data_IF_145434506813
#
_entry.id   IF_145434506813
#
_cell.length_a   1.000
_cell.length_b   1.000
_cell.length_c   1.000
_cell.angle_alpha   90.00
_cell.angle_beta   90.00
_cell.angle_gamma   90.00
#
_symmetry.space_group_name_H-M   'P 1'
#
loop_
_entity.id
_entity.type
_entity.pdbx_description
1 polymer ?
#
# COMPACT_ATOMS: atom_id res chain seq x y z
N UNK A 1 -9.49 -31.74 -4.18
CA UNK A 1 -9.10 -30.14 -3.12
C UNK A 1 -8.23 -29.23 -3.57
N UNK A 2 -7.21 -29.63 -4.27
CA UNK A 2 -6.36 -28.21 -4.95
C UNK A 2 -6.93 -27.54 -5.18
N UNK A 3 -8.11 -27.48 -6.37
CA UNK A 3 -8.95 -25.90 -7.17
C UNK A 3 -9.45 -24.99 -5.79
N UNK A 4 -9.52 -25.59 -4.67
CA UNK A 4 -10.07 -24.44 -3.86
C UNK A 4 -9.48 -23.78 -2.84
N UNK A 5 -8.07 -24.51 -3.10
CA UNK A 5 -7.16 -23.40 -2.43
C UNK A 5 -6.94 -21.90 -3.18
N UNK A 6 -6.32 -22.63 -4.14
CA UNK A 6 -6.34 -21.54 -5.62
C UNK A 6 -7.53 -20.25 -5.53
N UNK A 7 -8.37 -20.70 -5.70
CA UNK A 7 -9.38 -19.67 -5.88
C UNK A 7 -9.46 -19.07 -4.70
N UNK A 8 -9.59 -19.60 -3.27
CA UNK A 8 -9.73 -18.93 -2.25
C UNK A 8 -8.09 -17.32 -1.79
N UNK A 9 -6.67 -18.19 -2.84
CA UNK A 9 -6.27 -17.05 -2.75
C UNK A 9 -6.17 -16.07 -3.64
N UNK A 10 -6.21 -16.06 -4.71
CA UNK A 10 -6.92 -15.38 -5.66
C UNK A 10 -7.86 -14.53 -5.27
N UNK A 11 -8.71 -14.68 -4.66
CA UNK A 11 -10.27 -14.08 -4.12
C UNK A 11 -9.18 -12.85 -2.78
N UNK A 12 -8.48 -13.83 -2.20
CA UNK A 12 -7.47 -12.69 -1.14
C UNK A 12 -6.48 -11.98 -1.86
N UNK A 13 -6.55 -11.60 -2.93
CA UNK A 13 -5.43 -11.06 -4.06
C UNK A 13 -6.30 -9.67 -4.25
N UNK A 14 -7.37 -9.78 -4.48
CA UNK A 14 -8.20 -8.82 -5.02
C UNK A 14 -8.48 -7.59 -4.38
N UNK A 15 -8.03 -7.39 -2.74
CA UNK A 15 -8.12 -6.72 -1.79
C UNK A 15 -6.46 -5.77 -1.97
N UNK A 16 -5.17 -6.52 -1.88
CA UNK A 16 -4.20 -5.83 -2.11
C UNK A 16 -3.77 -5.38 -3.49
N UNK A 17 -4.44 -6.10 -4.62
CA UNK A 17 -4.74 -5.44 -6.16
C UNK A 17 -5.24 -4.14 -6.20
N UNK A 18 -6.19 -3.96 -5.27
CA UNK A 18 -7.07 -2.41 -5.27
C UNK A 18 -6.52 -1.79 -4.85
N UNK A 19 -5.65 -1.99 -3.80
CA UNK A 19 -4.93 -0.91 -3.11
C UNK A 19 -4.02 -1.01 -3.35
N UNK A 20 -2.83 -1.67 -4.41
CA UNK A 20 -1.95 -1.51 -4.78
C UNK A 20 -2.31 -0.35 -6.68
N UNK A 21 -3.15 -0.51 -6.96
CA UNK A 21 -3.56 0.40 -8.23
C UNK A 21 -4.05 1.77 -7.68
N UNK A 22 -4.71 1.93 -6.31
CA UNK A 22 -4.88 3.03 -5.73
C UNK A 22 -3.37 3.89 -5.61
N UNK A 23 -2.65 3.19 -5.00
CA UNK A 23 -1.21 3.47 -4.74
C UNK A 23 -0.38 4.44 -5.72
N UNK A 24 -0.22 3.01 -6.85
CA UNK A 24 0.23 3.30 -8.02
C UNK A 24 -0.53 4.68 -8.88
N UNK A 25 -1.72 4.81 -8.79
CA UNK A 25 -2.16 6.02 -9.25
C UNK A 25 -1.83 7.39 -8.35
N UNK A 26 -1.90 7.19 -7.20
CA UNK A 26 -1.28 8.35 -6.49
C UNK A 26 -0.05 8.52 -6.64
N UNK A 27 0.70 7.86 -6.74
CA UNK A 27 2.02 8.01 -6.86
C UNK A 27 2.19 8.55 -8.45
N UNK A 28 1.63 8.24 -9.84
CA UNK A 28 1.58 9.42 -10.62
C UNK A 28 0.93 10.45 -10.58
N UNK A 29 0.02 10.67 -9.44
CA UNK A 29 -0.19 12.04 -9.80
C UNK A 29 0.66 13.04 -8.71
N UNK A 30 1.54 12.15 -7.93
CA UNK A 30 2.30 13.16 -7.16
C UNK A 30 3.95 13.46 -7.68
N UNK A 31 3.71 12.37 -9.30
CA UNK A 31 4.79 12.88 -10.00
C UNK A 31 4.64 13.50 -11.23
N UNK A 32 3.68 13.18 -11.81
CA UNK A 32 2.86 14.43 -12.87
C UNK A 32 1.85 14.92 -12.73
N UNK A 33 0.81 14.76 -11.72
CA UNK A 33 -0.21 15.55 -11.91
C UNK A 33 0.42 17.24 -11.36
N UNK A 34 -0.65 17.70 -11.63
CA UNK A 34 -0.67 19.38 -11.70
C UNK A 34 -1.00 19.63 -10.32
N UNK A 35 -1.64 18.63 -9.31
CA UNK A 35 -2.17 19.17 -8.00
C UNK A 35 -0.54 19.67 -6.67
N UNK A 36 -1.50 20.50 -6.21
CA UNK A 36 -0.82 20.89 -5.09
C UNK A 36 -0.63 20.34 -3.93
N UNK A 37 -0.06 19.60 -3.90
CA UNK A 37 0.03 18.30 -2.67
C UNK A 37 0.70 19.59 -1.42
N UNK A 38 -0.08 19.80 -0.19
CA UNK A 38 0.32 20.45 1.12
C UNK A 38 1.35 19.80 1.81
N UNK A 39 2.07 19.10 1.54
CA UNK A 39 3.40 18.69 2.65
C UNK A 39 3.80 19.59 3.33
N UNK A 40 3.90 19.16 4.70
CA UNK A 40 3.98 19.95 5.49
C UNK A 40 3.61 21.18 6.18
N UNK A 41 2.15 21.65 5.44
CA UNK A 41 2.02 23.27 5.40
C UNK A 41 0.24 23.47 6.03
N UNK A 42 -0.41 22.37 5.91
CA UNK A 42 -1.66 22.21 6.10
C UNK A 42 -2.32 21.48 7.10
N UNK A 43 -2.37 21.81 8.80
CA UNK A 43 -2.77 21.01 9.42
C UNK A 43 -3.88 19.93 9.62
N UNK A 44 -5.04 19.90 8.79
CA UNK A 44 -6.14 18.95 8.23
C UNK A 44 -5.39 18.44 6.62
N UNK A 45 -4.64 18.44 5.95
CA UNK A 45 -4.52 17.79 5.08
C UNK A 45 -3.70 16.69 4.60
N UNK A 46 -4.39 15.47 4.35
CA UNK A 46 -3.85 14.12 4.52
C UNK A 46 -2.29 14.26 4.35
N UNK A 47 -1.82 14.96 3.68
CA UNK A 47 -0.80 14.87 3.50
C UNK A 47 0.54 15.38 4.01
N UNK A 48 -0.18 16.56 5.14
CA UNK A 48 0.85 17.28 5.98
C UNK A 48 1.26 16.22 6.88
N UNK A 49 1.25 14.75 7.55
CA UNK A 49 1.67 13.67 8.49
C UNK A 49 3.36 13.90 7.37
N UNK A 50 3.25 14.01 5.97
CA UNK A 50 4.70 13.88 5.12
C UNK A 50 5.29 14.83 5.50
N UNK A 51 6.30 15.02 5.45
CA UNK A 51 7.48 16.10 5.70
C UNK A 51 7.45 16.61 4.38
N UNK A 52 7.92 15.98 3.96
CA UNK A 52 8.44 16.37 2.25
C UNK A 52 7.68 15.60 0.82
N UNK A 53 7.68 15.76 -0.09
CA UNK A 53 7.46 15.03 -0.99
C UNK A 53 7.83 13.61 -0.89
N UNK A 54 9.28 13.81 -0.76
CA UNK A 54 9.84 12.81 -0.76
C UNK A 54 9.64 11.60 0.31
N UNK A 55 9.56 11.89 1.18
CA UNK A 55 9.23 11.27 2.53
C UNK A 55 7.78 10.20 1.66
N UNK A 56 7.08 11.09 1.27
CA UNK A 56 5.81 10.36 0.78
C UNK A 56 5.90 9.46 0.19
N UNK A 57 6.71 9.39 -0.96
CA UNK A 57 7.13 8.85 -2.03
C UNK A 57 7.55 7.45 -1.78
N UNK A 58 8.81 7.20 -0.71
CA UNK A 58 9.03 6.22 -0.04
C UNK A 58 8.38 5.73 0.61
N UNK A 59 7.21 5.64 1.35
CA UNK A 59 6.11 5.54 2.18
C UNK A 59 5.12 4.87 0.86
N UNK A 60 4.80 5.15 0.59
CA UNK A 60 4.01 4.63 -0.93
C UNK A 60 4.80 3.80 -1.91
N UNK A 61 6.26 3.93 -1.93
CA UNK A 61 6.90 3.10 -2.56
C UNK A 61 6.97 1.74 -1.82
N UNK A 62 7.46 1.56 -0.36
CA UNK A 62 7.25 0.60 0.42
C UNK A 62 5.94 -0.40 0.56
N UNK A 63 4.63 0.66 0.41
CA UNK A 63 3.61 0.06 0.23
C UNK A 63 3.24 -0.39 -0.63
N UNK A 64 3.63 -0.11 -2.07
CA UNK A 64 3.58 -1.00 -3.44
C UNK A 64 4.26 -1.94 -3.11
N UNK A 65 5.89 -2.18 -2.98
CA UNK A 65 6.51 -3.43 -3.00
C UNK A 65 6.40 -4.30 -1.93
N UNK A 66 5.73 -3.72 -0.82
CA UNK A 66 4.92 -5.11 0.06
C UNK A 66 3.69 -5.53 -0.16
N UNK A 67 2.69 -4.91 -1.07
CA UNK A 67 2.00 -5.17 -1.84
C UNK A 67 1.96 -6.26 -2.77
N UNK A 68 2.78 -6.52 -3.60
CA UNK A 68 3.79 -7.14 -4.53
C UNK A 68 4.23 -8.35 -3.78
N UNK A 69 5.19 -8.11 -2.68
CA UNK A 69 5.21 -9.09 -1.84
C UNK A 69 4.11 -10.15 -1.28
N UNK A 70 3.07 -9.65 -0.96
CA UNK A 70 2.00 -10.36 -0.58
C UNK A 70 1.61 -11.31 -1.58
N UNK A 71 1.56 -10.33 -2.62
CA UNK A 71 0.78 -11.44 -3.81
C UNK A 71 1.86 -12.85 -4.19
N UNK A 72 3.25 -12.03 -4.50
CA UNK A 72 4.23 -13.44 -4.83
C UNK A 72 3.94 -14.35 -3.64
N UNK A 73 4.24 -14.26 -2.14
CA UNK A 73 3.66 -14.86 -1.31
C UNK A 73 2.63 -15.90 -1.41
N UNK A 74 1.59 -15.27 -1.67
CA UNK A 74 0.31 -15.92 -1.59
C UNK A 74 0.50 -17.01 -2.99
N UNK A 75 1.45 -17.00 -3.94
CA UNK A 75 1.46 -17.96 -5.22
C UNK A 75 2.69 -18.76 -4.96
N UNK A 76 3.43 -18.46 -4.44
CA UNK A 76 5.02 -19.45 -3.73
C UNK A 76 4.22 -20.12 -1.82
N UNK A 77 2.75 -19.70 -1.75
CA UNK A 77 2.14 -20.77 -0.42
C UNK A 77 2.85 -19.90 0.41
N UNK A 78 3.60 -19.18 0.81
CA UNK A 78 4.42 -19.04 1.60
C UNK A 78 3.59 -18.44 2.94
N UNK A 79 2.83 -19.05 3.55
CA UNK A 79 1.91 -18.32 4.33
C UNK A 79 2.76 -17.50 5.53
N UNK A 80 3.71 -17.47 5.82
CA UNK A 80 4.46 -16.79 7.00
C UNK A 80 4.94 -15.15 6.81
N UNK A 81 5.60 -15.61 5.31
CA UNK A 81 6.16 -14.15 4.51
C UNK A 81 4.67 -13.39 4.33
N UNK A 82 3.39 -14.20 3.61
CA UNK A 82 2.08 -13.82 3.38
C UNK A 82 1.63 -12.99 4.86
N UNK A 83 1.95 -13.37 5.92
CA UNK A 83 0.82 -12.74 6.86
C UNK A 83 1.94 -11.87 7.69
N UNK A 84 3.16 -11.55 7.67
CA UNK A 84 3.59 -10.85 7.92
C UNK A 84 3.67 -9.53 7.11
N UNK A 85 3.76 -9.57 5.75
CA UNK A 85 3.42 -8.43 4.81
C UNK A 85 2.30 -7.77 5.42
N UNK A 86 1.08 -8.85 5.74
CA UNK A 86 -0.30 -8.22 6.16
C UNK A 86 -0.43 -7.35 6.87
N UNK A 87 0.35 -8.12 7.75
CA UNK A 87 0.84 -6.84 9.43
C UNK A 87 1.44 -6.10 8.49
N UNK A 88 2.61 -5.75 8.34
CA UNK A 88 3.14 -4.37 7.85
C UNK A 88 2.05 -3.41 6.81
N UNK A 89 1.21 -4.43 6.11
CA UNK A 89 0.44 -3.20 5.12
C UNK A 89 -1.01 -2.70 6.12
N UNK A 90 -0.95 -3.27 6.84
CA UNK A 90 -2.16 -3.11 8.12
C UNK A 90 -1.62 -1.96 8.95
N UNK A 91 -0.15 -1.81 9.06
CA UNK A 91 0.33 -1.09 10.28
C UNK A 91 0.80 0.46 9.23
N UNK A 92 1.62 0.47 7.86
CA UNK A 92 0.93 1.18 7.00
C UNK A 92 -0.58 1.56 6.53
N UNK A 93 -1.27 1.38 6.30
CA UNK A 93 -2.86 1.80 6.17
C UNK A 93 -3.49 2.69 7.66
N UNK A 94 -2.68 2.03 8.43
CA UNK A 94 -3.21 2.51 9.42
C UNK A 94 -2.79 4.05 10.10
N UNK A 95 -1.39 4.29 9.89
CA UNK A 95 -0.22 4.90 10.11
C UNK A 95 -1.14 6.05 9.66
N UNK A 96 -1.64 6.89 8.53
CA UNK A 96 -1.95 8.20 8.05
C UNK A 96 -3.56 8.44 8.65
N UNK A 97 -4.00 7.28 9.22
CA UNK A 97 -5.47 7.26 9.86
C UNK A 97 -4.59 7.70 11.99
N UNK A 98 -3.92 7.12 11.97
CA UNK A 98 -3.51 7.87 13.48
C UNK A 98 -2.74 8.71 13.71
N UNK A 99 -2.08 9.63 12.91
CA UNK A 99 -1.46 10.59 12.61
C UNK A 99 -1.93 11.81 12.32
N UNK A 100 -2.92 11.42 11.95
CA UNK A 100 -4.28 12.81 11.19
C UNK A 100 -5.43 13.08 12.52
#
# INVERSE_FOLDING_TARGET
>A
MKNQITLKLVLINVIPIIFLLFNISELYNVFYGNSDYSFGSDFFSAYSIYQSKMWYIIYLSIFIVSLLGMILFSKTNKRVGYYALLIVNVLLFLYPMCTN
#
